data_IF_700735708838
#
_entry.id   IF_700735708838
#
_cell.length_a   1.000
_cell.length_b   1.000
_cell.length_c   1.000
_cell.angle_alpha   90.00
_cell.angle_beta   90.00
_cell.angle_gamma   90.00
#
_symmetry.space_group_name_H-M   'P 1'
#
loop_
_entity.id
_entity.type
_entity.pdbx_description
1 polymer ?
#
# COMPACT_ATOMS: atom_id res chain seq x y z
N UNK A 1 -17.09 18.14 10.35
CA UNK A 1 -16.95 16.97 10.07
C UNK A 1 -16.20 16.88 8.69
N UNK A 2 -15.12 17.47 8.51
CA UNK A 2 -14.46 17.34 7.29
C UNK A 2 -15.00 16.92 6.02
N UNK A 3 -14.35 15.88 5.06
CA UNK A 3 -14.03 15.07 4.00
C UNK A 3 -15.10 14.08 4.15
N UNK A 4 -15.77 13.54 5.59
CA UNK A 4 -16.70 12.66 5.74
C UNK A 4 -18.12 13.13 6.51
N UNK A 5 -19.08 12.77 5.16
CA UNK A 5 -20.53 12.70 5.58
C UNK A 5 -21.04 12.17 6.33
N UNK A 6 -22.38 12.77 6.70
CA UNK A 6 -23.20 12.03 7.31
C UNK A 6 -23.67 9.96 6.68
N UNK A 7 -23.97 9.59 8.01
CA UNK A 7 -23.70 7.89 7.40
C UNK A 7 -22.81 7.79 7.16
N UNK A 8 -21.70 7.38 7.35
CA UNK A 8 -20.35 7.18 7.12
C UNK A 8 -20.04 5.84 7.33
N UNK A 9 -19.56 4.85 6.55
CA UNK A 9 -19.26 3.35 6.95
C UNK A 9 -18.33 3.47 7.89
N UNK A 10 -18.71 3.65 8.91
CA UNK A 10 -17.52 3.31 10.21
C UNK A 10 -17.38 2.07 10.12
N UNK A 11 -17.86 1.08 10.16
CA UNK A 11 -17.47 0.07 10.42
C UNK A 11 -16.25 -0.65 9.53
N UNK A 12 -16.24 -0.14 8.26
CA UNK A 12 -15.39 -0.46 7.19
C UNK A 12 -13.71 0.27 7.67
N UNK A 13 -13.93 1.59 8.26
CA UNK A 13 -12.44 2.29 9.00
C UNK A 13 -12.17 1.70 9.75
N UNK A 14 -13.04 1.12 10.82
CA UNK A 14 -12.30 -0.02 11.73
C UNK A 14 -11.67 -0.89 11.67
N UNK A 15 -12.15 -1.75 10.03
CA UNK A 15 -11.76 -3.09 9.67
C UNK A 15 -10.35 -2.95 9.32
N UNK A 16 -10.01 -1.79 8.62
CA UNK A 16 -8.97 -1.18 8.13
C UNK A 16 -7.95 -0.95 8.73
N UNK A 17 -8.49 -0.29 9.65
CA UNK A 17 -7.71 0.38 10.87
C UNK A 17 -7.05 -1.31 11.29
N UNK A 18 -7.64 -1.97 11.78
CA UNK A 18 -7.74 -3.38 12.47
C UNK A 18 -6.69 -4.26 11.52
N UNK A 19 -6.59 -4.08 10.68
CA UNK A 19 -6.18 -4.79 9.35
C UNK A 19 -4.94 -4.29 9.44
N UNK A 20 -4.69 -2.86 9.07
CA UNK A 20 -3.86 -1.86 9.00
C UNK A 20 -2.97 -2.12 10.26
N UNK A 21 -3.31 -2.23 11.85
CA UNK A 21 -2.40 -2.70 12.69
C UNK A 21 -1.66 -4.01 12.49
N UNK A 22 -2.50 -5.25 12.51
CA UNK A 22 -1.74 -5.75 12.29
C UNK A 22 -0.86 -6.64 11.37
N UNK A 23 -0.84 -5.48 9.69
CA UNK A 23 0.45 -5.74 9.06
C UNK A 23 1.31 -5.13 9.54
N UNK A 24 1.43 -4.03 9.91
CA UNK A 24 2.51 -2.77 10.66
C UNK A 24 3.49 -3.90 12.00
N UNK A 25 2.04 -4.65 12.79
CA UNK A 25 3.29 -5.68 13.92
C UNK A 25 3.49 -6.56 13.29
N UNK A 26 3.16 -7.09 12.03
CA UNK A 26 3.82 -8.32 11.56
C UNK A 26 5.52 -7.65 10.90
N UNK A 27 5.40 -6.51 9.90
CA UNK A 27 6.02 -6.26 9.36
C UNK A 27 7.34 -5.91 10.41
N UNK A 28 7.06 -4.97 11.63
CA UNK A 28 7.96 -5.17 12.56
C UNK A 28 8.71 -6.23 13.32
N UNK A 29 7.52 -7.78 13.30
CA UNK A 29 7.89 -8.72 14.11
C UNK A 29 9.23 -9.36 12.81
N UNK A 30 9.09 -9.27 11.27
CA UNK A 30 10.09 -9.90 10.41
C UNK A 30 11.20 -8.52 10.82
N UNK A 31 11.10 -7.61 10.58
CA UNK A 31 11.93 -6.55 10.57
C UNK A 31 12.95 -7.22 11.85
N UNK A 32 12.37 -7.14 13.13
CA UNK A 32 13.34 -7.67 14.64
C UNK A 32 14.06 -8.99 13.95
N UNK A 33 13.23 -9.95 13.48
CA UNK A 33 13.80 -11.14 13.30
C UNK A 33 14.96 -11.20 11.99
N UNK A 34 15.07 -10.86 11.17
CA UNK A 34 15.80 -10.08 10.40
C UNK A 34 17.15 -9.80 10.62
N UNK A 35 17.09 -8.51 11.18
CA UNK A 35 17.98 -8.04 12.24
C UNK A 35 18.58 -9.27 13.23
N UNK A 36 17.84 -9.46 13.94
CA UNK A 36 18.42 -10.52 14.95
C UNK A 36 19.10 -12.06 14.69
N UNK A 37 18.36 -12.51 12.98
CA UNK A 37 19.07 -13.29 12.01
C UNK A 37 20.34 -12.87 11.88
N UNK A 38 20.69 -11.82 11.41
CA UNK A 38 21.77 -11.25 10.96
C UNK A 38 22.75 -11.06 11.84
N UNK A 39 22.79 -10.72 12.72
CA UNK A 39 23.74 -10.77 14.19
C UNK A 39 24.26 -12.17 14.60
N UNK A 40 23.20 -13.09 14.29
CA UNK A 40 23.36 -14.59 15.01
C UNK A 40 24.41 -15.33 14.35
N UNK A 41 24.56 -15.61 12.94
CA UNK A 41 24.85 -15.94 12.29
C UNK A 41 25.85 -15.83 11.39
N UNK A 42 26.80 -17.02 11.77
CA UNK A 42 28.07 -16.95 10.75
C UNK A 42 27.68 -18.06 9.64
N UNK A 43 28.67 -17.57 8.18
CA UNK A 43 27.81 -18.32 6.94
C UNK A 43 27.48 -19.45 7.43
N UNK A 44 26.48 -20.11 7.72
CA UNK A 44 26.21 -21.67 6.84
C UNK A 44 25.80 -21.62 5.66
N UNK A 45 26.17 -22.64 5.08
CA UNK A 45 26.20 -23.36 4.30
C UNK A 45 24.82 -23.43 2.69
N UNK A 46 24.39 -22.48 2.67
CA UNK A 46 23.63 -22.06 1.54
C UNK A 46 24.04 -22.56 0.40
N UNK A 47 23.31 -22.92 -0.27
CA UNK A 47 23.40 -23.19 -2.09
C UNK A 47 23.13 -21.59 -1.82
N UNK A 48 24.51 -20.69 -2.78
CA UNK A 48 24.52 -19.79 -2.84
C UNK A 48 23.39 -18.71 -4.05
N UNK A 49 22.86 -19.93 -4.70
CA UNK A 49 22.16 -19.90 -5.66
C UNK A 49 20.63 -19.89 -5.49
N UNK A 50 19.97 -20.33 -4.28
CA UNK A 50 18.86 -20.39 -3.73
C UNK A 50 18.61 -19.00 -2.69
N UNK A 51 19.76 -19.00 -1.82
CA UNK A 51 19.69 -17.95 -1.17
C UNK A 51 19.63 -16.51 -2.02
N UNK A 52 20.21 -16.54 -3.50
CA UNK A 52 20.47 -15.33 -3.97
C UNK A 52 18.50 -14.86 -4.78
N UNK A 53 18.27 -16.36 -5.60
CA UNK A 53 16.89 -16.01 -5.39
C UNK A 53 16.08 -15.74 -4.69
N UNK A 54 15.96 -16.50 -3.86
CA UNK A 54 15.14 -15.82 -2.02
C UNK A 54 15.33 -14.43 -2.06
N UNK A 55 16.44 -14.13 -1.76
CA UNK A 55 16.65 -12.80 -1.23
C UNK A 55 15.85 -11.87 -2.67
N UNK A 56 16.10 -12.21 -3.87
CA UNK A 56 15.53 -10.93 -5.16
C UNK A 56 13.92 -10.80 -5.19
N UNK A 57 12.84 -12.58 -4.64
CA UNK A 57 11.80 -12.36 -4.54
C UNK A 57 11.57 -11.68 -3.77
N UNK A 58 12.09 -11.76 -2.35
CA UNK A 58 11.63 -11.49 -1.31
C UNK A 58 11.49 -9.82 -1.37
N UNK A 59 12.56 -9.19 -1.94
CA UNK A 59 12.47 -7.74 -2.31
C UNK A 59 11.38 -7.22 -3.37
N UNK A 60 11.63 -8.14 -4.18
CA UNK A 60 10.58 -7.60 -5.36
C UNK A 60 8.83 -7.68 -4.70
N UNK A 61 8.42 -8.84 -3.38
CA UNK A 61 7.87 -8.67 -3.12
C UNK A 61 7.51 -7.37 -1.89
N UNK A 62 8.60 -7.18 -1.02
CA UNK A 62 8.61 -6.14 -0.53
C UNK A 62 8.15 -4.95 -1.12
N UNK A 63 9.31 -4.58 -1.95
CA UNK A 63 8.71 -3.54 -3.28
C UNK A 63 7.02 -3.49 -3.41
N UNK A 64 6.75 -4.02 -4.02
CA UNK A 64 5.39 -4.31 -4.58
C UNK A 64 4.46 -4.31 -3.70
N UNK A 65 4.38 -4.29 -2.41
CA UNK A 65 3.81 -4.43 -1.00
C UNK A 65 3.76 -3.20 -0.39
N UNK A 66 5.00 -2.24 -0.42
CA UNK A 66 5.00 -0.93 0.23
C UNK A 66 4.28 0.07 -1.20
N UNK A 67 4.67 -0.24 -2.46
CA UNK A 67 4.36 0.74 -3.06
C UNK A 67 1.97 0.68 -3.63
N UNK A 68 1.78 -1.07 -2.68
CA UNK A 68 0.72 -1.08 -3.62
C UNK A 68 0.05 -0.53 -1.92
N UNK A 69 0.24 -0.41 -0.29
CA UNK A 69 0.07 0.37 0.68
C UNK A 69 0.29 1.99 0.42
N UNK A 70 0.84 2.27 -0.41
CA UNK A 70 0.98 3.81 -0.47
C UNK A 70 -0.13 4.08 -1.40
N UNK A 71 -0.12 3.57 -2.36
CA UNK A 71 -1.43 3.59 -3.33
C UNK A 71 -2.50 3.53 -2.58
N UNK A 72 -2.52 2.56 -1.82
CA UNK A 72 -3.92 2.42 -0.80
C UNK A 72 -4.37 3.38 0.45
N UNK A 73 -3.19 4.24 0.70
CA UNK A 73 -2.91 4.74 1.94
C UNK A 73 -3.84 6.20 1.38
N UNK A 74 -3.12 6.98 -0.62
CA UNK A 74 -2.59 8.17 -0.28
C UNK A 74 -4.93 7.77 -1.13
N UNK A 75 -5.22 6.59 -1.47
CA UNK A 75 -6.31 6.50 -2.38
C UNK A 75 -7.53 7.31 -0.52
N UNK A 76 -7.29 6.60 0.19
CA UNK A 76 -8.22 6.46 1.62
C UNK A 76 -8.01 7.47 2.20
N UNK A 77 -6.61 8.26 2.12
CA UNK A 77 -6.59 9.72 2.69
C UNK A 77 -7.86 10.81 1.89
N UNK A 78 -7.11 11.18 0.37
CA UNK A 78 -7.98 11.72 -0.57
C UNK A 78 -9.55 11.30 -0.81
N UNK A 79 -10.12 9.77 -0.28
CA UNK A 79 -11.19 9.65 -0.48
C UNK A 79 -11.23 9.66 -2.07
N UNK A 80 -9.86 8.77 -3.06
CA UNK A 80 -10.53 8.67 -4.66
C UNK A 80 -10.27 7.38 -4.70
N UNK A 81 -11.02 6.97 -5.68
CA UNK A 81 -10.97 5.38 -5.93
C UNK A 81 -9.64 5.24 -6.20
N UNK A 82 -8.85 4.11 -4.99
CA UNK A 82 -7.82 4.01 -5.85
C UNK A 82 -7.21 3.33 -7.24
N UNK A 83 -5.90 4.22 -8.18
CA UNK A 83 -5.83 3.25 -9.18
C UNK A 83 -5.98 1.98 -9.01
N UNK A 84 -6.06 1.00 -10.27
CA UNK A 84 -6.67 -0.41 -9.93
C UNK A 84 -4.91 -0.97 -9.31
N UNK A 85 -5.58 -1.20 -7.23
CA UNK A 85 -4.26 -1.91 -6.88
C UNK A 85 -4.07 -3.42 -7.30
N UNK A 86 -4.59 -3.89 -8.12
CA UNK A 86 -4.77 -5.50 -8.84
C UNK A 86 -3.56 -5.74 -9.03
N UNK A 87 -2.73 -4.36 -9.75
CA UNK A 87 -1.19 -4.70 -10.56
C UNK A 87 -0.54 -5.19 -9.76
N UNK A 88 -0.03 -4.23 -8.34
CA UNK A 88 0.79 -4.03 -7.29
C UNK A 88 0.54 -5.18 -6.33
N UNK A 89 -0.44 -5.45 -6.69
CA UNK A 89 -0.84 -6.82 -5.21
C UNK A 89 -1.02 -7.73 -6.25
N UNK A 90 -1.65 -7.81 -7.17
CA UNK A 90 -1.45 -9.12 -7.99
C UNK A 90 0.20 -9.76 -8.10
N UNK A 91 0.93 -8.63 -8.65
CA UNK A 91 2.35 -8.64 -8.62
C UNK A 91 2.77 -9.67 -7.73
N UNK A 92 3.17 -9.36 -6.04
CA UNK A 92 3.12 -9.59 -5.39
C UNK A 92 2.86 -10.71 -4.95
N UNK A 93 1.49 -11.22 -5.12
CA UNK A 93 0.84 -12.86 -5.14
C UNK A 93 1.50 -13.37 -6.03
N UNK A 94 1.81 -13.22 -7.45
CA UNK A 94 2.71 -13.79 -7.99
C UNK A 94 3.87 -14.21 -7.64
N UNK A 95 4.45 -13.19 -7.40
CA UNK A 95 6.21 -13.16 -6.40
C UNK A 95 5.96 -14.48 -5.06
N UNK A 96 4.88 -14.34 -4.30
CA UNK A 96 4.84 -14.88 -3.42
C UNK A 96 4.32 -16.53 -3.46
N UNK A 97 3.78 -16.45 -4.28
CA UNK A 97 3.42 -18.05 -5.01
C UNK A 97 4.67 -18.68 -5.66
N UNK A 98 5.25 -18.29 -6.41
CA UNK A 98 6.41 -18.67 -6.93
C UNK A 98 7.56 -18.87 -5.93
N UNK A 99 7.38 -18.29 -4.95
CA UNK A 99 8.57 -17.60 -3.66
C UNK A 99 7.89 -19.55 -3.03
N UNK A 100 6.82 -19.77 -2.57
CA UNK A 100 6.14 -21.29 -2.32
C UNK A 100 6.85 -22.31 -2.93
N UNK A 101 7.09 -22.16 -4.08
CA UNK A 101 6.94 -23.20 -4.91
C UNK A 101 8.77 -23.09 -4.78
N UNK A 102 9.23 -22.55 -5.04
CA UNK A 102 11.19 -22.70 -4.89
C UNK A 102 11.13 -23.24 -3.32
N UNK A 103 10.56 -22.67 -2.47
CA UNK A 103 10.57 -23.87 -1.20
C UNK A 103 10.36 -24.83 -0.65
N UNK A 104 9.19 -24.75 -1.25
CA UNK A 104 8.65 -26.37 -1.25
C UNK A 104 9.86 -27.36 -2.06
N UNK A 105 9.96 -27.50 -3.89
CA UNK A 105 11.11 -27.42 -4.60
C UNK A 105 12.55 -28.53 -3.67
N UNK A 106 13.02 -27.14 -2.75
CA UNK A 106 14.28 -26.93 -2.04
C UNK A 106 14.46 -27.47 -0.75
N UNK A 107 13.33 -27.95 0.02
CA UNK A 107 13.18 -28.50 1.21
C UNK A 107 13.79 -28.61 2.13
N UNK A 108 14.65 -29.85 1.41
CA UNK A 108 15.50 -30.89 1.63
C UNK A 108 17.12 -30.14 1.97
N UNK A 109 16.94 -28.82 0.96
CA UNK A 109 18.33 -27.89 1.00
C UNK A 109 17.99 -26.91 1.74
N UNK A 110 16.99 -26.65 2.13
CA UNK A 110 16.64 -25.32 2.97
C UNK A 110 17.09 -25.26 4.74
N UNK A 111 18.05 -26.43 4.81
CA UNK A 111 19.01 -26.27 5.87
C UNK A 111 18.85 -25.00 7.05
N UNK A 112 19.00 -23.82 6.36
CA UNK A 112 18.74 -22.73 6.77
C UNK A 112 17.54 -22.08 6.77
N UNK A 113 17.18 -22.54 7.59
CA UNK A 113 15.56 -22.35 8.58
C UNK A 113 15.19 -21.10 8.45
N UNK A 114 16.29 -20.21 8.59
CA UNK A 114 16.12 -18.64 8.76
C UNK A 114 15.38 -18.12 7.05
N UNK A 115 16.15 -18.66 6.24
CA UNK A 115 15.84 -18.12 4.84
C UNK A 115 13.93 -18.40 4.43
N UNK A 116 13.71 -19.71 5.25
CA UNK A 116 12.53 -19.88 4.97
C UNK A 116 11.45 -19.23 5.70
N UNK A 117 11.47 -19.52 6.92
CA UNK A 117 11.09 -18.22 7.91
C UNK A 117 10.77 -16.72 7.35
N UNK A 118 11.82 -16.15 6.81
CA UNK A 118 11.65 -15.00 6.21
C UNK A 118 10.95 -15.11 5.02
N UNK A 119 10.79 -15.68 4.22
CA UNK A 119 10.36 -15.55 2.93
C UNK A 119 8.67 -16.39 3.45
N UNK A 120 8.46 -16.98 4.04
CA UNK A 120 7.03 -17.58 4.68
C UNK A 120 6.53 -16.35 5.59
N UNK A 121 7.35 -15.71 6.13
CA UNK A 121 6.30 -14.58 6.74
C UNK A 121 6.28 -13.21 5.67
N UNK A 122 7.02 -12.57 5.01
CA UNK A 122 6.65 -12.28 3.58
C UNK A 122 6.11 -12.15 2.72
N UNK A 123 5.48 -13.91 2.89
CA UNK A 123 4.37 -14.26 1.76
C UNK A 123 3.13 -13.75 2.41
N UNK A 124 2.94 -13.88 3.73
CA UNK A 124 1.96 -14.07 4.83
C UNK A 124 1.68 -12.30 4.65
N UNK A 125 2.90 -11.47 4.56
CA UNK A 125 2.75 -10.02 4.86
C UNK A 125 2.06 -9.61 3.57
N UNK A 126 2.13 -10.17 1.91
CA UNK A 126 1.53 -9.77 0.83
C UNK A 126 0.04 -10.19 0.89
N UNK A 127 -0.35 -11.62 1.45
CA UNK A 127 -1.96 -11.96 1.87
C UNK A 127 -2.63 -10.79 2.65
N UNK A 128 -1.54 -10.32 3.44
CA UNK A 128 -2.38 -8.99 4.77
C UNK A 128 -2.89 -7.75 3.73
N UNK A 129 -1.20 -7.33 2.92
CA UNK A 129 -1.95 -6.13 1.92
C UNK A 129 -2.94 -6.48 1.05
N UNK A 130 -3.29 -7.87 0.18
CA UNK A 130 -4.64 -8.12 -0.36
C UNK A 130 -5.74 -8.34 0.33
N UNK A 131 -5.77 -8.10 1.86
CA UNK A 131 -6.88 -8.26 2.33
C UNK A 131 -7.02 -6.30 2.69
N UNK A 132 -6.14 -5.74 2.77
CA UNK A 132 -6.00 -4.32 2.93
C UNK A 132 -6.65 -3.84 1.35
N UNK A 133 -6.31 -4.08 0.60
CA UNK A 133 -6.78 -3.98 -0.45
C UNK A 133 -8.03 -4.10 -1.01
N UNK A 134 -8.52 -5.39 -0.90
CA UNK A 134 -10.07 -6.05 -0.73
C UNK A 134 -11.21 -4.92 0.09
N UNK A 135 -10.54 -4.54 1.76
CA UNK A 135 -11.38 -3.73 2.71
C UNK A 135 -11.34 -2.57 1.82
N UNK A 136 -10.07 -1.87 1.48
CA UNK A 136 -10.24 -0.28 0.64
C UNK A 136 -11.14 -0.39 -0.44
N UNK A 137 -11.26 -0.90 -1.21
CA UNK A 137 -12.22 -1.28 -2.72
C UNK A 137 -13.71 -1.74 -1.96
N UNK A 138 -13.85 -2.53 -1.23
CA UNK A 138 -15.32 -2.37 -0.56
C UNK A 138 -15.43 -0.58 0.18
N UNK A 139 -14.67 0.13 1.19
CA UNK A 139 -14.89 0.80 1.55
C UNK A 139 -15.00 2.26 0.42
N UNK A 140 -14.13 2.16 -0.43
CA UNK A 140 -14.30 3.11 -1.71
C UNK A 140 -15.78 3.03 -2.36
N UNK A 141 -16.05 1.95 -2.44
CA UNK A 141 -17.70 1.64 -2.76
C UNK A 141 -18.71 2.34 -1.78
N UNK A 142 -18.88 1.96 -0.59
CA UNK A 142 -19.51 2.79 0.76
C UNK A 142 -19.71 3.82 0.95
N UNK A 143 -18.56 4.19 1.05
CA UNK A 143 -18.17 5.60 1.18
C UNK A 143 -17.96 6.68 -0.29
N UNK A 144 -18.78 6.33 -1.37
CA UNK A 144 -18.68 6.97 -2.84
C UNK A 144 -17.54 7.46 -2.61
N UNK A 145 -15.88 6.98 -2.82
CA UNK A 145 -14.74 7.62 -3.34
C UNK A 145 -15.08 8.18 -4.73
N UNK A 146 -14.55 9.12 -4.96
CA UNK A 146 -14.21 10.10 -6.05
C UNK A 146 -13.55 9.46 -7.20
N UNK A 147 -13.77 9.60 -8.54
CA UNK A 147 -12.87 9.06 -9.02
C UNK A 147 -11.44 9.91 -9.49
N UNK A 148 -10.43 10.14 -9.93
CA UNK A 148 -9.29 11.16 -9.34
C UNK A 148 -9.75 12.00 -10.87
N UNK A 149 -10.59 11.80 -11.64
CA UNK A 149 -10.78 12.66 -12.71
C UNK A 149 -11.87 13.64 -12.67
N UNK A 150 -12.38 13.69 -11.61
CA UNK A 150 -13.44 14.78 -10.81
C UNK A 150 -13.00 15.91 -10.40
N UNK A 151 -12.06 15.85 -9.57
CA UNK A 151 -10.88 17.11 -8.76
C UNK A 151 -10.37 17.95 -9.94
N UNK A 152 -10.28 17.39 -11.68
CA UNK A 152 -10.17 18.87 -12.52
C UNK A 152 -11.51 19.42 -13.09
N UNK A 153 -12.90 19.16 -12.60
CA UNK A 153 -13.81 19.94 -12.73
C UNK A 153 -14.25 21.22 -12.02
N UNK A 154 -14.53 20.45 -10.26
CA UNK A 154 -14.52 20.89 -9.56
C UNK A 154 -14.33 22.43 -9.25
N UNK A 155 -12.12 22.20 -9.57
CA UNK A 155 -11.54 23.46 -9.33
C UNK A 155 -12.24 24.19 -10.98
N UNK A 156 -12.28 23.90 -11.88
CA UNK A 156 -12.57 24.44 -13.03
C UNK A 156 -14.16 25.62 -13.05
N UNK A 157 -14.51 25.13 -12.65
CA UNK A 157 -15.91 25.79 -11.73
C UNK A 157 -15.63 26.72 -10.63
N UNK A 158 -15.23 26.69 -9.61
CA UNK A 158 -14.82 27.45 -8.81
C UNK A 158 -14.43 28.80 -9.07
N UNK A 159 -13.43 29.10 -10.49
CA UNK A 159 -12.23 29.73 -10.55
C UNK A 159 -13.39 30.93 -11.64
N UNK A 160 -14.19 30.25 -11.78
CA UNK A 160 -15.04 31.43 -13.30
C UNK A 160 -16.32 31.87 -11.94
N UNK A 161 -16.16 31.97 -10.92
CA UNK A 161 -17.36 32.42 -10.28
C UNK A 161 -16.95 34.15 -9.47
N UNK A 162 -15.30 33.78 -9.42
CA UNK A 162 -14.36 34.79 -8.52
C UNK A 162 -13.84 36.10 -8.59
N UNK A 163 -14.30 36.48 -10.36
CA UNK A 163 -13.61 37.94 -11.22
C UNK A 163 -14.40 38.51 -11.29
N UNK A 164 -14.99 39.24 -10.20
CA UNK A 164 -15.69 40.48 -9.88
C UNK A 164 -14.70 41.68 -10.24
N UNK A 165 -14.94 42.24 -11.79
CA UNK A 165 -14.58 43.73 -11.53
C UNK A 165 -14.43 44.76 -11.09
N UNK A 166 -12.70 45.21 -10.88
CA UNK A 166 -12.54 46.14 -10.07
C UNK A 166 -12.08 46.99 -11.71
N UNK A 167 -12.92 47.98 -11.95
CA UNK A 167 -12.75 49.47 -13.13
C UNK A 167 -12.52 50.34 -13.00
N UNK A 168 -11.16 51.07 -13.03
CA UNK A 168 -10.70 52.19 -12.90
C UNK A 168 -11.69 53.23 -12.45
N UNK A 169 -11.88 54.09 -11.57
CA UNK A 169 -12.35 55.25 -11.22
C UNK A 169 -11.61 56.38 -12.08
N UNK A 170 -12.90 57.31 -12.61
CA UNK A 170 -12.45 58.40 -13.29
C UNK A 170 -12.27 59.82 -12.79
N UNK A 171 -11.20 60.10 -13.00
CA UNK A 171 -10.59 61.31 -12.58
C UNK A 171 -11.67 62.74 -12.47
N UNK A 172 -11.77 63.22 -11.81
CA UNK A 172 -12.74 64.79 -11.48
C UNK A 172 -11.91 65.75 -11.26
N UNK A 173 -11.65 66.73 -12.10
CA UNK A 173 -11.44 68.04 -11.70
C UNK A 173 -12.47 68.77 -11.10
N UNK A 174 -12.35 69.77 -10.17
CA UNK A 174 -13.18 70.69 -10.34
C UNK A 174 -12.31 71.48 -9.35
N UNK A 175 -12.43 72.79 -9.92
CA UNK A 175 -11.88 74.57 -9.73
C UNK A 175 -11.74 74.68 -8.76
#
# INVERSE_FOLDING_TARGET
>A
HGQFRFRHPWSQYQKLGTLSRQCASSMEALASYVITTTKTQYPAAASPDLSSKVRKTCGEMSSHSAKALRQLATATETMTVPPPANLAVSAAMKAAEGLRLELAENAAMLQVMHVAVTASLLADLVAQVKEIADCVDVLAREAHFKNPKDERRDVAHVDTLSRGRSGPLPDVVIL
#
